data_IF_194510210968
#
_entry.id   IF_194510210968
#
_cell.length_a   1.000
_cell.length_b   1.000
_cell.length_c   1.000
_cell.angle_alpha   90.00
_cell.angle_beta   90.00
_cell.angle_gamma   90.00
#
_symmetry.space_group_name_H-M   'P 1'
#
loop_
_entity.id
_entity.type
_entity.pdbx_description
1 polymer ?
#
# COMPACT_ATOMS: atom_id res chain seq x y z
N UNK A 1 -22.60 1.17 -15.43
CA UNK A 1 -21.62 -0.07 -15.11
C UNK A 1 -22.13 -0.04 -13.87
N UNK A 2 -22.08 -1.37 -13.48
CA UNK A 2 -22.12 -1.43 -11.90
C UNK A 2 -20.61 -1.90 -11.64
N UNK A 3 -20.41 -1.50 -9.90
CA UNK A 3 -19.07 -2.09 -9.31
C UNK A 3 -19.30 -2.47 -8.05
N UNK A 4 -19.40 -3.67 -7.65
CA UNK A 4 -19.26 -4.62 -6.50
C UNK A 4 -18.51 -4.76 -5.72
N UNK A 5 -18.04 -4.15 -4.58
CA UNK A 5 -17.38 -4.45 -3.52
C UNK A 5 -17.44 -5.41 -2.58
N UNK A 6 -17.02 -6.63 -2.37
CA UNK A 6 -17.25 -7.52 -1.28
C UNK A 6 -18.63 -7.71 -1.23
N UNK A 7 -19.23 -8.61 -2.56
CA UNK A 7 -20.66 -8.98 -2.50
C UNK A 7 -20.71 -9.94 -1.12
N UNK A 8 -21.83 -9.47 -0.78
CA UNK A 8 -22.10 -11.12 0.54
C UNK A 8 -24.21 -9.87 0.90
N UNK A 9 -24.36 -11.23 0.69
CA UNK A 9 -25.94 -11.07 1.56
C UNK A 9 -26.16 -12.27 2.68
N UNK A 10 -25.27 -13.24 3.02
CA UNK A 10 -25.60 -14.84 4.10
C UNK A 10 -24.69 -14.79 5.00
N UNK A 11 -24.38 -13.25 5.49
CA UNK A 11 -23.42 -13.41 7.19
C UNK A 11 -22.00 -13.51 6.69
N UNK A 12 -21.38 -13.35 7.48
CA UNK A 12 -19.94 -13.94 7.67
C UNK A 12 -19.55 -15.16 7.92
N UNK A 13 -18.48 -15.83 7.99
CA UNK A 13 -18.03 -17.22 8.31
C UNK A 13 -18.40 -17.58 10.22
N UNK A 14 -17.73 -16.00 11.00
CA UNK A 14 -17.64 -16.83 12.02
C UNK A 14 -19.82 -16.69 13.03
N UNK A 15 -20.33 -15.58 12.51
CA UNK A 15 -21.71 -15.69 12.65
C UNK A 15 -23.13 -16.43 11.93
N UNK A 16 -22.61 -17.27 10.75
CA UNK A 16 -23.43 -17.53 9.77
C UNK A 16 -22.63 -18.59 9.00
N UNK A 17 -22.08 -19.75 9.38
CA UNK A 17 -21.44 -20.59 9.37
C UNK A 17 -21.72 -21.18 8.32
N UNK A 18 -23.21 -21.81 8.14
CA UNK A 18 -24.20 -22.75 7.30
C UNK A 18 -24.06 -21.92 6.08
N UNK A 19 -24.79 -20.50 5.91
CA UNK A 19 -25.12 -20.06 5.32
C UNK A 19 -24.13 -18.97 3.82
N UNK A 20 -22.45 -18.73 4.92
CA UNK A 20 -21.54 -18.17 3.86
C UNK A 20 -21.16 -18.49 2.76
N UNK A 21 -21.08 -19.88 2.83
CA UNK A 21 -20.77 -20.21 1.31
C UNK A 21 -22.22 -19.65 0.29
N UNK A 22 -23.35 -19.72 0.59
CA UNK A 22 -24.15 -18.99 -0.14
C UNK A 22 -23.76 -17.52 -0.67
N UNK A 23 -22.78 -16.86 -0.26
CA UNK A 23 -22.18 -15.89 -1.03
C UNK A 23 -21.39 -15.77 -2.03
N UNK A 24 -21.11 -17.00 -1.85
CA UNK A 24 -20.57 -17.33 -3.30
C UNK A 24 -22.05 -18.22 -4.44
N UNK A 25 -22.07 -18.84 -4.14
CA UNK A 25 -22.70 -20.08 -4.93
C UNK A 25 -24.48 -19.06 -5.93
N UNK A 26 -24.61 -18.21 -4.82
CA UNK A 26 -26.21 -16.73 -4.83
C UNK A 26 -25.83 -16.44 -5.88
N UNK A 27 -24.42 -15.26 -5.57
CA UNK A 27 -23.90 -14.44 -6.77
C UNK A 27 -23.85 -14.79 -8.06
N UNK A 28 -23.69 -16.52 -8.36
CA UNK A 28 -23.22 -16.72 -9.82
C UNK A 28 -23.96 -16.89 -10.68
N UNK A 29 -25.09 -17.14 -10.13
CA UNK A 29 -26.07 -17.18 -11.34
C UNK A 29 -26.81 -15.82 -11.29
N UNK A 30 -26.52 -14.64 -10.79
CA UNK A 30 -27.01 -13.54 -10.88
C UNK A 30 -25.41 -12.79 -11.61
N UNK A 31 -24.50 -13.52 -11.77
CA UNK A 31 -23.73 -13.22 -13.17
C UNK A 31 -23.75 -13.35 -14.28
N UNK A 32 -24.26 -14.72 -14.31
CA UNK A 32 -24.62 -15.42 -15.28
C UNK A 32 -25.49 -14.60 -16.51
N UNK A 33 -26.93 -13.93 -15.28
CA UNK A 33 -28.29 -13.34 -15.76
C UNK A 33 -27.99 -11.93 -16.44
N UNK A 34 -26.87 -11.34 -16.29
CA UNK A 34 -26.26 -9.95 -16.65
C UNK A 34 -26.33 -9.77 -18.10
N UNK A 35 -27.09 -9.25 -18.91
CA UNK A 35 -27.72 -8.64 -20.22
C UNK A 35 -27.02 -7.58 -20.40
N UNK A 36 -26.74 -6.75 -20.01
CA UNK A 36 -26.76 -4.92 -20.27
C UNK A 36 -25.47 -4.34 -19.43
N UNK A 37 -25.16 -4.57 -17.97
CA UNK A 37 -24.11 -3.70 -17.70
C UNK A 37 -22.97 -4.02 -17.66
N UNK A 38 -22.31 -3.55 -17.68
CA UNK A 38 -20.51 -3.98 -17.55
C UNK A 38 -20.26 -3.99 -15.96
N UNK A 39 -19.49 -4.66 -15.91
CA UNK A 39 -19.08 -5.80 -14.41
C UNK A 39 -18.23 -5.27 -13.61
N UNK A 40 -17.69 -4.87 -12.65
CA UNK A 40 -16.70 -4.82 -12.01
C UNK A 40 -16.95 -5.36 -10.23
N UNK A 41 -16.19 -6.31 -10.06
CA UNK A 41 -16.23 -7.17 -8.67
C UNK A 41 -15.14 -7.37 -8.25
N UNK A 42 -14.43 -6.57 -6.83
CA UNK A 42 -13.76 -7.06 -5.93
C UNK A 42 -13.74 -8.06 -5.00
N UNK A 43 -12.80 -8.63 -4.54
CA UNK A 43 -12.79 -9.77 -3.99
C UNK A 43 -11.12 -9.30 -2.87
N UNK A 44 -11.79 -9.59 -1.61
CA UNK A 44 -10.71 -9.09 -1.15
C UNK A 44 -9.79 -10.36 0.17
N UNK A 45 -8.58 -10.33 0.08
CA UNK A 45 -7.86 -11.15 1.15
C UNK A 45 -8.59 -11.20 2.85
N UNK A 46 -8.46 -12.26 3.23
CA UNK A 46 -9.50 -12.28 4.51
C UNK A 46 -10.53 -11.67 4.64
N UNK A 47 -11.04 -11.53 3.64
CA UNK A 47 -13.05 -11.41 3.79
C UNK A 47 -13.69 -12.16 4.87
N UNK A 48 -14.12 -12.48 5.83
CA UNK A 48 -14.58 -13.04 6.64
C UNK A 48 -15.87 -13.76 5.71
N UNK A 49 -16.55 -12.86 5.26
CA UNK A 49 -17.59 -13.01 3.89
C UNK A 49 -17.53 -13.99 2.76
N UNK A 50 -16.18 -13.96 2.19
CA UNK A 50 -15.40 -14.70 1.25
C UNK A 50 -15.30 -15.68 1.49
N UNK A 51 -16.45 -17.20 0.83
CA UNK A 51 -15.66 -18.23 0.85
C UNK A 51 -14.63 -18.55 0.01
N UNK A 52 -13.76 -17.86 -0.82
CA UNK A 52 -12.45 -18.00 -1.31
C UNK A 52 -12.93 -18.75 -2.81
N UNK A 53 -12.33 -18.61 -3.61
CA UNK A 53 -11.86 -19.08 -4.77
C UNK A 53 -13.03 -18.51 -6.31
N UNK A 54 -13.76 -17.21 -5.62
CA UNK A 54 -15.02 -16.83 -6.35
C UNK A 54 -14.20 -15.89 -7.47
N UNK A 55 -12.50 -15.19 -7.40
CA UNK A 55 -12.28 -13.99 -8.86
C UNK A 55 -12.65 -14.94 -9.92
N UNK A 56 -11.90 -15.97 -10.24
CA UNK A 56 -11.15 -17.33 -11.18
C UNK A 56 -12.70 -17.67 -11.75
N UNK A 57 -13.72 -17.79 -10.59
CA UNK A 57 -14.98 -18.47 -11.23
C UNK A 57 -15.84 -17.26 -11.73
N UNK A 58 -16.04 -16.08 -11.15
CA UNK A 58 -16.70 -14.57 -12.01
C UNK A 58 -15.86 -14.68 -13.25
N UNK A 59 -14.75 -14.39 -13.06
CA UNK A 59 -14.00 -14.15 -14.89
C UNK A 59 -14.65 -15.37 -15.85
N UNK A 60 -14.72 -16.83 -15.53
CA UNK A 60 -14.84 -17.07 -16.80
C UNK A 60 -16.70 -17.05 -16.88
N UNK A 61 -17.42 -16.67 -15.88
CA UNK A 61 -18.98 -16.30 -15.87
C UNK A 61 -18.83 -14.89 -16.81
N UNK A 62 -17.93 -14.34 -16.69
CA UNK A 62 -18.64 -12.60 -17.20
C UNK A 62 -17.79 -12.39 -18.79
N UNK A 63 -16.35 -13.87 -18.91
CA UNK A 63 -16.27 -13.28 -19.95
C UNK A 63 -17.05 -13.84 -20.94
N UNK A 64 -17.83 -14.95 -20.68
CA UNK A 64 -19.29 -15.18 -21.81
C UNK A 64 -20.06 -14.62 -21.92
N UNK A 65 -20.33 -13.06 -21.40
CA UNK A 65 -21.32 -12.31 -21.46
C UNK A 65 -20.96 -11.50 -22.44
N UNK A 66 -20.08 -11.23 -23.32
CA UNK A 66 -19.64 -10.34 -24.34
C UNK A 66 -19.47 -9.16 -24.42
N UNK A 67 -20.10 -8.53 -22.52
CA UNK A 67 -19.68 -6.98 -22.11
C UNK A 67 -18.35 -6.73 -21.44
N UNK A 68 -18.21 -5.64 -20.83
CA UNK A 68 -16.77 -4.99 -20.39
C UNK A 68 -16.98 -5.65 -19.18
N UNK A 69 -15.89 -6.34 -18.46
CA UNK A 69 -15.98 -6.90 -16.81
C UNK A 69 -14.45 -6.37 -16.07
N UNK A 70 -14.53 -6.29 -15.42
CA UNK A 70 -13.14 -6.73 -14.06
C UNK A 70 -13.63 -7.36 -13.01
N UNK A 71 -11.92 -8.16 -13.20
CA UNK A 71 -12.57 -8.90 -11.61
C UNK A 71 -11.07 -9.04 -10.99
N UNK A 72 -11.18 -7.95 -9.57
CA UNK A 72 -9.93 -7.90 -8.83
C UNK A 72 -10.36 -8.49 -8.09
N UNK A 73 -9.26 -9.75 -8.02
CA UNK A 73 -9.15 -10.66 -6.69
C UNK A 73 -8.17 -10.93 -5.86
N UNK A 74 -8.39 -10.97 -4.43
CA UNK A 74 -7.40 -10.58 -3.50
C UNK A 74 -6.31 -9.39 -3.45
N UNK A 75 -6.69 -8.44 -4.12
CA UNK A 75 -5.61 -7.38 -3.89
C UNK A 75 -4.45 -7.15 -2.81
N UNK A 76 -3.04 -7.32 -3.05
CA UNK A 76 -2.67 -6.79 -1.74
C UNK A 76 -2.63 -6.22 -0.84
N UNK A 77 -2.34 -6.26 0.29
CA UNK A 77 -2.74 -5.06 1.42
C UNK A 77 -4.37 -4.62 1.46
N UNK A 78 -4.90 -4.99 0.74
CA UNK A 78 -6.68 -4.82 1.11
C UNK A 78 -6.92 -6.13 1.53
N UNK A 79 -7.12 -6.11 3.38
CA UNK A 79 -7.82 -7.67 3.59
C UNK A 79 -8.74 -7.13 4.61
N UNK A 80 -9.90 -7.81 4.57
CA UNK A 80 -10.60 -7.75 5.48
C UNK A 80 -12.03 -7.32 4.40
N UNK A 81 -13.53 -7.82 4.88
CA UNK A 81 -14.85 -6.89 3.92
C UNK A 81 -14.58 -5.28 3.42
N UNK A 82 -14.12 -4.52 4.75
CA UNK A 82 -14.39 -3.31 4.38
C UNK A 82 -13.14 -2.73 3.94
N UNK A 83 -12.26 -3.28 3.17
CA UNK A 83 -11.15 -3.04 2.44
C UNK A 83 -11.64 -1.73 1.44
N UNK A 84 -12.49 -1.70 0.31
CA UNK A 84 -13.02 -1.13 0.04
C UNK A 84 -13.30 0.14 0.52
N UNK A 85 -13.57 0.62 1.95
CA UNK A 85 -14.08 2.23 2.60
C UNK A 85 -12.40 2.60 3.14
N UNK A 86 -11.48 1.95 2.43
CA UNK A 86 -10.07 2.54 3.00
C UNK A 86 -9.50 3.41 2.17
N UNK A 87 -8.99 4.15 2.33
CA UNK A 87 -7.98 5.68 1.30
C UNK A 87 -7.48 4.89 0.52
N UNK A 88 -7.03 3.58 1.04
CA UNK A 88 -5.31 2.87 0.15
C UNK A 88 -6.54 2.33 -1.27
N UNK A 89 -7.80 1.75 -0.81
CA UNK A 89 -8.66 1.13 -2.04
C UNK A 89 -8.74 2.19 -3.19
N UNK A 90 -9.24 3.66 -2.46
CA UNK A 90 -10.01 4.55 -3.66
C UNK A 90 -8.77 4.96 -4.30
N UNK A 91 -6.92 4.92 -3.83
CA UNK A 91 -5.74 5.62 -4.17
C UNK A 91 -5.21 4.90 -5.40
N UNK A 92 -5.85 3.41 -5.04
CA UNK A 92 -5.11 2.61 -5.99
C UNK A 92 -6.10 1.89 -7.45
N UNK A 93 -7.57 1.92 -7.21
CA UNK A 93 -8.59 1.21 -7.99
C UNK A 93 -8.91 2.72 -8.18
N UNK A 94 -9.26 4.00 -7.67
CA UNK A 94 -10.37 5.19 -7.65
C UNK A 94 -9.75 5.49 -9.59
N UNK A 95 -9.04 5.41 -10.42
CA UNK A 95 -8.96 5.70 -11.88
C UNK A 95 -8.96 4.26 -12.27
N UNK A 96 -8.69 3.34 -12.06
CA UNK A 96 -9.35 2.27 -12.89
C UNK A 96 -10.96 2.40 -12.95
N UNK A 97 -11.29 2.49 -11.56
CA UNK A 97 -13.21 2.33 -11.62
C UNK A 97 -13.88 3.49 -12.20
N UNK A 98 -13.37 4.81 -12.45
CA UNK A 98 -13.45 5.75 -13.20
C UNK A 98 -13.46 5.61 -14.59
N UNK A 99 -12.82 4.93 -15.39
CA UNK A 99 -12.27 4.57 -16.57
C UNK A 99 -13.16 3.36 -17.03
N UNK A 100 -13.18 2.88 -16.14
CA UNK A 100 -13.85 1.26 -16.23
C UNK A 100 -16.09 1.76 -16.22
N UNK A 101 -15.79 2.30 -15.09
CA UNK A 101 -17.38 3.31 -15.34
C UNK A 101 -17.55 4.33 -16.69
N UNK A 102 -16.64 4.78 -17.08
CA UNK A 102 -17.15 5.76 -18.34
C UNK A 102 -16.83 5.19 -19.67
N UNK A 103 -15.86 4.24 -19.37
CA UNK A 103 -16.00 3.09 -21.23
C UNK A 103 -16.88 2.36 -21.87
N UNK A 104 -17.73 2.83 -22.17
CA UNK A 104 -19.21 2.82 -23.06
C UNK A 104 -19.11 1.43 -23.53
N UNK A 105 -17.89 1.70 -24.07
CA UNK A 105 -17.37 0.18 -25.24
C UNK A 105 -16.65 -0.34 -25.06
N UNK A 106 -16.79 -0.41 -23.78
CA UNK A 106 -15.62 -1.72 -23.49
C UNK A 106 -16.13 -3.18 -23.40
N UNK A 107 -14.80 -3.85 -24.04
CA UNK A 107 -15.58 -5.40 -24.01
C UNK A 107 -14.62 -6.04 -24.21
N UNK A 108 -14.72 -7.44 -23.14
CA UNK A 108 -13.85 -8.23 -22.40
C UNK A 108 -13.29 -7.68 -21.29
N UNK A 109 -11.77 -8.31 -20.57
CA UNK A 109 -11.96 -8.03 -19.42
C UNK A 109 -10.73 -6.67 -19.41
N UNK A 110 -11.37 -5.88 -18.49
CA UNK A 110 -10.28 -4.57 -18.31
C UNK A 110 -9.40 -4.78 -16.63
N UNK A 111 -7.92 -5.31 -16.95
CA UNK A 111 -7.30 -5.21 -16.29
C UNK A 111 -6.69 -4.08 -15.04
N UNK A 112 -6.99 -4.17 -14.32
CA UNK A 112 -6.74 -2.99 -13.09
C UNK A 112 -5.67 -2.99 -12.34
N UNK A 113 -4.63 -2.77 -12.79
CA UNK A 113 -2.99 -3.39 -12.26
C UNK A 113 -2.85 -2.20 -12.00
N UNK A 114 -2.94 -1.33 -10.36
CA UNK A 114 -2.48 -0.27 -9.68
C UNK A 114 -1.16 0.24 -9.97
N UNK A 115 -1.10 1.33 -10.19
CA UNK A 115 0.60 1.94 -10.45
C UNK A 115 1.26 1.86 -9.23
N UNK A 116 0.21 1.92 -8.10
CA UNK A 116 1.14 2.05 -6.41
C UNK A 116 0.74 1.28 -5.40
N UNK A 117 1.06 1.01 -4.03
CA UNK A 117 0.08 0.23 -3.15
C UNK A 117 1.26 -0.81 -2.87
N UNK A 118 1.51 -1.42 -3.81
CA UNK A 118 2.64 -1.95 -3.03
C UNK A 118 4.32 -1.43 -2.65
N UNK A 119 4.45 -0.69 -2.75
CA UNK A 119 5.48 0.38 -3.06
C UNK A 119 4.98 1.47 -2.38
N UNK A 120 5.85 2.50 -1.52
CA UNK A 120 5.80 3.75 -1.69
C UNK A 120 5.46 5.14 -2.82
N UNK A 121 4.70 5.53 -2.36
CA UNK A 121 3.95 6.25 -3.80
C UNK A 121 5.09 7.55 -3.71
N UNK A 122 5.20 8.26 -4.84
CA UNK A 122 6.15 9.68 -5.27
C UNK A 122 5.15 10.43 -3.94
N UNK A 123 4.68 10.63 -3.79
CA UNK A 123 3.87 11.51 -3.10
C UNK A 123 4.14 11.78 -1.24
N UNK A 124 4.65 10.61 -0.75
CA UNK A 124 5.39 10.14 0.39
C UNK A 124 6.53 10.62 0.44
N UNK A 125 6.57 12.09 1.01
CA UNK A 125 7.93 12.50 1.15
C UNK A 125 8.78 11.98 2.48
N UNK A 126 10.31 12.09 1.86
CA UNK A 126 11.19 11.02 2.45
C UNK A 126 12.57 11.97 2.98
N UNK A 127 13.56 12.02 3.63
CA UNK A 127 14.44 12.62 4.19
C UNK A 127 15.43 12.46 3.00
N UNK A 128 16.48 12.91 2.50
CA UNK A 128 17.08 12.92 1.29
C UNK A 128 18.02 11.39 1.48
N UNK A 129 18.68 11.19 2.75
CA UNK A 129 19.34 10.09 2.82
C UNK A 129 18.59 8.71 2.59
N UNK A 130 17.17 8.49 2.82
CA UNK A 130 16.38 7.78 2.72
C UNK A 130 15.65 7.50 1.24
N UNK A 131 15.91 8.46 0.19
CA UNK A 131 15.28 8.92 -1.06
C UNK A 131 16.71 8.30 -1.81
N UNK A 132 17.97 8.83 -1.12
CA UNK A 132 19.08 8.57 -2.34
C UNK A 132 19.97 7.94 -1.18
N UNK A 133 20.71 6.73 -1.76
CA UNK A 133 21.58 5.70 -0.86
C UNK A 133 22.66 6.04 -1.06
N UNK A 134 23.26 7.09 -2.17
CA UNK A 134 24.27 7.54 -2.12
C UNK A 134 24.41 8.63 -1.44
N UNK A 135 23.78 9.47 -0.76
CA UNK A 135 23.62 9.92 0.16
C UNK A 135 23.66 9.64 1.75
N UNK A 136 23.01 8.66 1.72
CA UNK A 136 23.43 7.89 3.20
C UNK A 136 24.73 7.61 3.58
N UNK A 137 25.74 7.11 2.65
CA UNK A 137 27.04 6.87 2.53
C UNK A 137 28.04 7.89 3.41
N UNK A 138 27.56 8.83 2.89
CA UNK A 138 28.29 10.49 2.97
C UNK A 138 27.90 11.08 4.43
N UNK A 139 27.19 10.96 4.94
CA UNK A 139 26.56 11.10 6.39
C UNK A 139 27.17 10.40 7.58
N UNK A 140 27.03 9.25 7.03
CA UNK A 140 27.59 7.98 7.75
C UNK A 140 29.54 8.21 8.18
N UNK A 141 29.67 9.22 6.76
CA UNK A 141 31.35 9.15 7.08
C UNK A 141 31.77 10.83 7.75
N UNK A 142 30.76 11.40 8.07
CA UNK A 142 30.98 12.79 8.89
C UNK A 142 30.85 12.51 10.49
N UNK A 143 30.00 11.29 10.99
CA UNK A 143 30.09 10.98 12.01
C UNK A 143 30.91 9.82 13.10
N UNK A 144 32.14 9.97 12.22
CA UNK A 144 32.98 8.79 12.75
C UNK A 144 33.75 9.56 13.75
N UNK A 145 34.36 9.53 15.27
CA UNK A 145 34.94 9.97 15.73
C UNK A 145 36.64 9.41 15.54
N UNK A 146 37.45 10.59 15.17
CA UNK A 146 38.92 10.39 15.12
C UNK A 146 39.17 9.75 16.96
N UNK A 147 39.14 8.23 16.80
CA UNK A 147 39.91 7.63 18.35
C UNK A 147 40.31 6.23 17.76
N UNK A 148 41.32 6.27 17.77
CA UNK A 148 41.85 4.93 17.23
C UNK A 148 42.20 4.00 18.67
N UNK A 149 41.31 2.49 18.29
CA UNK A 149 41.38 1.20 18.82
C UNK A 149 40.67 0.29 18.37
N UNK A 150 41.19 -0.99 17.72
CA UNK A 150 40.74 -2.57 17.59
C UNK A 150 41.80 -3.27 17.52
N UNK A 151 41.52 -4.65 17.96
CA UNK A 151 40.97 -5.82 17.19
C UNK A 151 39.74 -6.05 17.32
N UNK A 152 38.40 -6.30 16.70
CA UNK A 152 38.58 -6.94 15.54
C UNK A 152 37.29 -8.57 15.88
N UNK A 153 36.17 -8.40 15.79
CA UNK A 153 35.05 -9.03 14.81
C UNK A 153 34.52 -8.93 13.87
N UNK A 154 35.12 -9.78 13.02
CA UNK A 154 33.79 -9.89 11.29
C UNK A 154 32.83 -10.19 11.92
N UNK A 155 32.10 -9.46 11.47
CA UNK A 155 31.76 -8.08 10.10
C UNK A 155 31.21 -7.04 10.14
N UNK A 156 32.61 -5.85 10.16
CA UNK A 156 32.59 -4.70 10.25
C UNK A 156 32.38 -4.02 9.32
N UNK A 157 30.89 -4.06 8.89
CA UNK A 157 30.15 -2.70 8.21
C UNK A 157 28.99 -2.05 8.47
N UNK A 158 29.53 -1.25 9.35
CA UNK A 158 29.04 0.10 9.92
C UNK A 158 28.80 1.11 8.43
N UNK A 159 27.74 0.63 8.28
CA UNK A 159 26.93 1.07 6.98
C UNK A 159 25.98 2.11 7.92
N UNK A 160 26.62 3.47 7.81
CA UNK A 160 25.25 4.02 7.75
C UNK A 160 24.31 4.54 7.23
N UNK A 161 23.27 4.26 7.74
CA UNK A 161 21.77 3.70 6.22
C UNK A 161 21.18 3.40 7.57
N UNK A 162 19.94 2.79 6.62
CA UNK A 162 18.54 2.68 7.49
C UNK A 162 18.58 1.20 7.30
N UNK A 163 18.21 0.73 8.70
CA UNK A 163 19.14 -0.87 8.91
C UNK A 163 18.06 -2.04 8.52
N UNK A 164 16.63 -1.08 8.81
CA UNK A 164 15.54 -1.71 9.04
C UNK A 164 14.19 -0.63 8.39
N UNK A 165 13.54 -1.08 7.48
CA UNK A 165 12.39 -0.21 6.88
C UNK A 165 11.27 -0.77 6.53
N UNK A 166 10.05 -0.56 7.42
CA UNK A 166 8.79 -1.09 6.98
C UNK A 166 8.00 0.00 6.43
N UNK A 167 7.04 -0.50 5.66
CA UNK A 167 5.93 -0.10 4.93
C UNK A 167 4.78 -0.48 4.96
N UNK A 168 3.56 0.35 5.25
CA UNK A 168 1.90 0.27 4.66
C UNK A 168 1.31 1.08 5.45
N UNK A 169 0.08 0.76 5.26
CA UNK A 169 -1.03 2.31 5.80
C UNK A 169 -2.05 2.08 6.85
N UNK A 170 -2.13 3.14 7.19
CA UNK A 170 -3.31 3.24 8.12
C UNK A 170 -5.15 3.49 7.86
N UNK A 171 -5.62 3.07 8.48
CA UNK A 171 -7.12 2.75 7.85
C UNK A 171 -7.71 3.81 7.24
N UNK A 172 -7.48 5.12 7.33
CA UNK A 172 -7.54 6.19 6.56
C UNK A 172 -6.68 6.38 5.18
N UNK A 173 -6.34 5.18 4.91
CA UNK A 173 -5.67 4.92 3.13
C UNK A 173 -4.14 5.91 3.12
N UNK A 174 -3.68 6.93 4.50
CA UNK A 174 -2.45 7.38 4.29
C UNK A 174 -1.48 6.32 4.24
N UNK A 175 -0.81 6.20 3.93
CA UNK A 175 0.58 5.40 3.53
C UNK A 175 1.72 5.68 4.65
N UNK A 176 2.46 4.98 5.38
CA UNK A 176 3.33 5.12 6.17
C UNK A 176 4.76 4.01 6.10
N UNK A 177 5.59 4.99 6.27
CA UNK A 177 6.94 4.46 6.12
C UNK A 177 7.51 4.69 7.87
N UNK A 178 8.09 3.36 7.63
CA UNK A 178 9.23 3.69 9.19
C UNK A 178 10.50 3.10 9.30
N UNK A 179 11.36 4.03 9.24
CA UNK A 179 12.96 3.28 9.45
C UNK A 179 13.79 3.62 10.31
N UNK A 180 14.34 2.86 10.47
CA UNK A 180 15.34 3.02 11.71
C UNK A 180 16.26 3.25 11.69
N UNK A 181 17.43 4.23 12.27
CA UNK A 181 18.48 4.66 11.50
C UNK A 181 19.44 4.38 12.64
N UNK A 182 19.50 4.62 14.23
CA UNK A 182 20.07 4.00 14.77
C UNK A 182 19.44 3.38 16.31
N UNK A 183 20.81 2.49 16.44
CA UNK A 183 20.15 1.63 17.52
C UNK A 183 21.52 1.59 18.81
N UNK A 184 21.29 2.33 20.23
CA UNK A 184 22.42 2.17 20.75
C UNK A 184 21.60 1.96 22.34
N UNK A 185 21.88 0.59 22.37
CA UNK A 185 20.95 0.26 23.95
C UNK A 185 19.74 0.03 23.77
N UNK A 186 19.22 0.42 24.66
CA UNK A 186 17.55 0.14 24.72
C UNK A 186 17.46 1.97 23.67
N UNK A 187 17.98 2.83 23.11
CA UNK A 187 17.43 4.51 22.71
C UNK A 187 17.57 3.94 20.99
N UNK A 188 16.86 4.47 20.76
CA UNK A 188 16.48 4.25 19.03
C UNK A 188 16.31 5.87 18.52
N UNK A 189 16.99 5.93 17.05
CA UNK A 189 16.43 7.20 16.33
C UNK A 189 15.74 6.17 15.57
N UNK A 190 14.98 6.94 14.92
CA UNK A 190 14.06 6.59 13.17
C UNK A 190 13.27 7.57 12.76
N UNK A 191 13.05 7.33 11.09
CA UNK A 191 12.31 8.14 10.51
C UNK A 191 10.94 7.64 10.38
N UNK A 192 9.73 8.32 10.87
CA UNK A 192 8.15 8.24 10.54
C UNK A 192 7.98 8.50 9.67
N UNK A 193 7.81 8.51 8.46
CA UNK A 193 6.86 9.31 7.37
C UNK A 193 5.40 8.87 6.69
N UNK A 194 4.46 9.72 7.02
CA UNK A 194 3.37 9.74 6.28
C UNK A 194 2.47 10.32 5.38
N UNK A 195 2.12 9.80 4.84
CA UNK A 195 1.51 10.40 3.21
C UNK A 195 0.38 11.19 3.09
N UNK A 196 0.14 11.92 2.18
CA UNK A 196 -1.56 12.91 2.15
C UNK A 196 -2.54 12.28 2.63
N UNK A 197 -3.49 12.87 3.21
CA UNK A 197 -4.72 12.36 2.93
C UNK A 197 -5.41 12.37 1.47
N UNK A 198 -6.68 11.53 1.53
CA UNK A 198 -7.26 10.93 0.33
C UNK A 198 -7.60 12.38 -0.04
N UNK A 199 -8.41 13.30 1.01
CA UNK A 199 -8.64 14.79 0.49
C UNK A 199 -7.82 15.91 0.24
N UNK A 200 -6.63 15.79 0.60
CA UNK A 200 -5.63 16.35 0.59
C UNK A 200 -5.29 17.53 1.20
N UNK A 201 -6.12 17.54 2.00
CA UNK A 201 -6.06 18.82 3.55
C UNK A 201 -5.08 18.36 4.64
N UNK A 202 -4.41 17.25 4.84
CA UNK A 202 -3.12 17.02 5.38
C UNK A 202 -2.01 16.23 4.26
N UNK A 203 -1.08 17.30 3.87
CA UNK A 203 -0.06 17.01 3.36
C UNK A 203 0.74 15.75 3.51
N UNK A 204 1.50 15.20 2.78
CA UNK A 204 2.46 14.69 3.48
C UNK A 204 3.78 14.79 4.06
N UNK A 205 4.55 13.89 5.33
CA UNK A 205 5.11 15.10 6.13
C UNK A 205 5.98 13.69 6.20
N UNK A 206 7.60 14.32 6.83
CA UNK A 206 8.16 13.43 8.00
C UNK A 206 8.53 13.58 8.84
N UNK A 207 8.94 12.76 9.90
CA UNK A 207 9.90 13.20 11.35
C UNK A 207 10.84 12.03 11.60
N UNK A 208 11.94 12.87 11.88
CA UNK A 208 13.07 12.18 12.79
C UNK A 208 12.32 12.11 14.28
N UNK A 209 12.19 10.60 15.49
CA UNK A 209 11.73 10.32 16.51
C UNK A 209 12.85 9.71 17.04
N UNK A 210 13.01 10.14 18.17
CA UNK A 210 13.87 9.62 19.29
C UNK A 210 12.34 8.68 20.52
N UNK A 211 13.44 7.55 20.52
CA UNK A 211 12.52 6.71 20.92
C UNK A 211 13.10 5.94 21.90
N UNK A 212 12.59 4.40 22.35
CA UNK A 212 13.20 3.63 23.13
C UNK A 212 13.05 2.40 22.78
N UNK A 213 13.95 1.11 22.63
CA UNK A 213 12.86 -0.43 23.04
C UNK A 213 12.59 -0.57 24.38
N UNK A 214 11.12 -0.73 24.31
CA UNK A 214 10.59 -1.52 25.60
C UNK A 214 9.76 -2.46 25.51
N UNK A 215 10.15 -3.74 26.28
CA UNK A 215 9.00 -4.80 26.36
C UNK A 215 8.74 -5.35 24.65
N UNK A 216 9.97 -5.04 24.20
CA UNK A 216 10.75 -6.01 22.34
C UNK A 216 10.07 -4.97 21.82
N UNK A 217 9.50 -3.64 22.11
CA UNK A 217 8.34 -2.93 20.94
C UNK A 217 9.27 -1.17 21.22
N UNK A 218 9.10 -0.75 20.31
CA UNK A 218 9.73 0.28 19.85
C UNK A 218 8.75 1.61 20.10
N UNK A 219 8.63 2.34 20.86
CA UNK A 219 8.00 3.52 21.58
C UNK A 219 8.94 4.98 21.34
N UNK A 220 7.79 5.79 20.67
CA UNK A 220 8.05 6.97 20.55
C UNK A 220 7.74 7.82 21.13
N UNK A 221 7.74 8.36 22.09
CA UNK A 221 6.76 9.40 23.35
C UNK A 221 7.55 10.87 23.42
N UNK A 222 7.42 11.93 22.30
CA UNK A 222 7.86 13.72 22.44
C UNK A 222 6.80 14.20 22.21
N UNK A 223 6.88 15.32 23.82
CA UNK A 223 6.18 16.73 23.60
C UNK A 223 5.66 16.89 22.35
N UNK A 224 4.62 17.18 22.29
CA UNK A 224 3.57 18.14 21.06
C UNK A 224 4.16 16.77 19.81
N UNK A 225 4.39 15.67 19.99
CA UNK A 225 4.37 14.53 18.26
C UNK A 225 3.18 14.18 18.69
N UNK A 226 2.54 13.08 17.75
CA UNK A 226 2.09 11.55 18.26
C UNK A 226 2.78 10.72 18.78
N UNK A 227 2.17 9.76 19.27
CA UNK A 227 2.83 8.84 20.46
C UNK A 227 2.95 7.70 19.18
N UNK A 228 4.36 6.85 19.06
CA UNK A 228 4.17 5.66 17.67
C UNK A 228 4.25 4.49 19.23
N UNK A 229 3.90 3.58 18.96
CA UNK A 229 4.12 1.85 19.00
C UNK A 229 4.39 1.12 18.13
N UNK A 230 5.36 0.59 18.09
CA UNK A 230 5.57 -0.39 16.95
C UNK A 230 6.15 -1.86 17.31
N UNK A 231 5.23 -2.72 17.38
CA UNK A 231 5.56 -4.23 18.12
C UNK A 231 6.35 -4.92 16.63
N UNK A 232 7.01 -5.87 16.91
CA UNK A 232 7.48 -6.90 16.15
C UNK A 232 6.49 -7.91 15.93
N UNK A 233 5.78 -8.30 14.50
CA UNK A 233 5.52 -9.68 14.29
C UNK A 233 6.10 -10.52 13.67
N UNK A 234 5.53 -12.15 14.02
CA UNK A 234 6.41 -12.80 13.59
C UNK A 234 6.49 -13.24 12.12
N UNK A 235 5.86 -12.66 11.35
CA UNK A 235 6.08 -11.84 9.51
C UNK A 235 7.29 -11.37 9.26
N UNK A 236 8.07 -11.09 10.53
CA UNK A 236 8.67 -9.49 10.45
C UNK A 236 8.25 -8.01 10.01
N UNK A 237 7.44 -8.05 9.74
CA UNK A 237 6.36 -6.70 9.84
C UNK A 237 6.48 -6.24 11.11
N UNK A 238 5.65 -4.83 11.36
CA UNK A 238 5.48 -4.52 12.22
C UNK A 238 3.55 -4.06 12.96
N UNK A 239 3.46 -4.41 14.04
CA UNK A 239 2.01 -3.68 14.31
C UNK A 239 2.46 -2.54 14.89
N UNK A 240 1.44 -1.15 14.54
CA UNK A 240 2.20 -0.18 14.61
C UNK A 240 0.89 0.44 14.87
N UNK A 241 0.48 1.30 16.32
CA UNK A 241 0.12 2.09 16.70
C UNK A 241 0.26 3.50 16.76
N UNK A 242 -0.63 4.87 15.89
CA UNK A 242 -0.12 6.13 16.10
C UNK A 242 -1.42 6.23 16.96
N UNK A 243 -0.80 7.42 17.84
CA UNK A 243 -1.98 7.93 19.17
C UNK A 243 -1.39 9.77 18.48
N UNK A 244 -2.66 10.40 18.34
CA UNK A 244 -2.52 11.88 18.34
C UNK A 244 -1.85 12.63 19.58
N UNK A 245 -1.18 13.91 18.97
CA UNK A 245 -0.89 14.56 20.31
C UNK A 245 -1.34 14.83 21.50
N UNK A 246 -3.00 15.09 21.10
CA UNK A 246 -3.91 15.24 22.69
C UNK A 246 -3.99 14.31 23.16
N UNK A 247 -3.74 12.78 22.84
CA UNK A 247 -4.35 11.52 22.89
C UNK A 247 -5.99 11.12 22.92
N UNK A 248 -6.34 11.97 21.57
CA UNK A 248 -7.81 11.90 21.07
C UNK A 248 -8.09 10.23 20.17
N UNK A 249 -7.15 10.70 19.35
CA UNK A 249 -7.62 9.69 17.91
C UNK A 249 -6.18 8.93 18.36
N UNK A 250 -6.46 7.32 17.73
CA UNK A 250 -5.39 6.31 17.91
C UNK A 250 -5.67 5.54 16.54
N UNK A 251 -4.81 5.26 15.98
CA UNK A 251 -5.16 4.30 14.23
C UNK A 251 -4.00 3.25 14.56
N UNK A 252 -4.32 2.36 13.56
CA UNK A 252 -3.32 0.98 14.21
C UNK A 252 -3.28 0.97 12.35
N UNK A 253 -1.79 0.00 12.51
CA UNK A 253 -1.53 -0.18 10.86
C UNK A 253 -0.28 -1.70 10.83
N UNK A 254 -0.74 -2.11 9.84
CA UNK A 254 0.23 -3.24 9.74
C UNK A 254 1.20 -3.10 8.61
N UNK A 255 2.49 -2.87 8.69
CA UNK A 255 3.68 -2.64 8.19
C UNK A 255 4.38 -3.51 7.83
N UNK A 256 5.19 -3.53 6.36
CA UNK A 256 5.78 -5.57 5.88
C UNK A 256 6.69 -4.40 5.90
N UNK A 257 8.23 -5.42 5.92
CA UNK A 257 9.42 -5.12 5.52
C UNK A 257 9.81 -4.82 4.19
N UNK A 258 10.40 -3.48 3.78
CA UNK A 258 10.89 -3.11 2.73
C UNK A 258 12.45 -2.95 2.38
N UNK A 259 13.14 -3.41 0.49
CA UNK A 259 14.59 -3.11 0.60
C UNK A 259 14.37 -1.38 0.70
N UNK A 260 15.45 -0.93 1.36
CA UNK A 260 15.44 0.56 1.14
C UNK A 260 15.64 0.78 0.10
N UNK A 261 16.41 -0.01 -0.15
CA UNK A 261 17.08 0.07 -2.21
C UNK A 261 15.65 0.48 -3.41
N UNK A 262 14.79 -0.35 -2.40
CA UNK A 262 13.44 -0.26 -3.58
C UNK A 262 13.07 1.10 -3.41
N UNK A 263 13.17 2.06 -2.52
CA UNK A 263 12.90 3.80 -2.50
C UNK A 263 14.15 4.60 -3.16
N UNK A 264 15.44 4.11 -3.21
CA UNK A 264 15.94 4.92 -4.57
C UNK A 264 15.91 4.66 -5.89
N UNK A 265 15.07 3.89 -6.49
CA UNK A 265 14.61 3.65 -7.63
C UNK A 265 13.33 4.32 -8.10
N UNK A 266 12.47 4.71 -6.89
CA UNK A 266 11.52 5.70 -7.30
C UNK A 266 11.84 6.99 -7.40
N UNK A 267 12.73 7.48 -6.88
CA UNK A 267 13.33 8.93 -7.03
C UNK A 267 14.12 9.56 -8.74
N UNK A 268 14.40 8.14 -9.21
CA UNK A 268 15.36 7.83 -10.59
C UNK A 268 14.18 7.82 -11.39
N UNK A 269 12.94 7.21 -10.85
CA UNK A 269 11.57 6.88 -12.41
C UNK A 269 10.66 8.34 -12.25
N UNK A 270 10.82 8.98 -11.10
CA UNK A 270 10.00 10.44 -11.17
C UNK A 270 11.17 11.41 -11.55
N UNK A 271 12.08 11.34 -11.97
CA UNK A 271 12.56 12.40 -12.46
C UNK A 271 12.76 12.27 -14.16
N UNK A 272 12.35 10.87 -14.41
CA UNK A 272 12.52 10.39 -16.29
C UNK A 272 11.66 11.44 -16.58
N UNK A 273 11.76 12.17 -17.88
CA UNK A 273 11.06 12.99 -18.55
C UNK A 273 10.05 11.93 -19.48
N UNK A 274 8.80 11.90 -19.23
CA UNK A 274 7.35 11.58 -20.14
C UNK A 274 7.79 11.59 -21.40
N UNK A 275 8.04 10.61 -22.37
CA UNK A 275 8.06 10.75 -23.77
C UNK A 275 6.74 11.56 -24.78
N UNK A 276 6.75 12.65 -24.56
CA UNK A 276 5.74 13.11 -26.09
C UNK A 276 5.00 11.26 -26.45
N UNK A 277 3.78 10.51 -26.03
CA UNK A 277 3.53 9.78 -27.18
C UNK A 277 3.18 10.11 -28.76
N UNK A 278 4.45 9.32 -29.35
CA UNK A 278 4.62 9.94 -30.88
C UNK A 278 2.92 8.84 -31.61
N UNK A 279 2.63 10.45 -31.51
CA UNK A 279 1.18 11.20 -32.58
C UNK A 279 1.68 10.19 -34.25
N UNK A 280 1.15 8.53 -33.96
CA UNK A 280 1.53 8.25 -35.39
C UNK A 280 0.45 9.19 -36.28
N UNK A 281 0.58 9.46 -37.59
CA UNK A 281 -0.17 10.31 -38.40
C UNK A 281 -0.21 9.30 -39.14
N UNK A 282 -1.37 8.50 -39.77
CA UNK A 282 -1.86 8.17 -40.90
C UNK A 282 -2.31 8.94 -41.92
N UNK A 283 -1.77 9.05 -42.73
CA UNK A 283 -2.64 9.06 -44.16
C UNK A 283 -3.31 10.39 -44.63
N UNK A 284 -2.85 11.51 -45.16
CA UNK A 284 -3.93 11.86 -46.11
C UNK A 284 -3.68 11.73 -47.73
N UNK A 285 -4.75 10.64 -47.94
CA UNK A 285 -5.28 10.45 -49.04
C UNK A 285 -5.08 12.12 -49.58
N UNK A 286 -4.65 11.51 -51.32
CA UNK A 286 -4.49 12.64 -52.21
C UNK A 286 -5.65 12.74 -53.10
N UNK A 287 -6.95 13.29 -53.28
CA UNK A 287 -7.64 13.48 -54.65
C UNK A 287 -7.35 14.55 -55.83
N UNK A 288 -6.86 13.97 -56.86
CA UNK A 288 -7.46 14.44 -58.04
C UNK A 288 -6.50 13.22 -58.82
#
# INVERSE_FOLDING_TARGET
>A
AVVATAPAAYGSFDDFYDSWRLNATRLYPLLEQVKRARVMVFYFHDDDFDPGGRGEHSRAILSQRGLGYSVVDQPAYLSGHWASSTGLFLRRYGSCIRDFANDDKLKGELSCEPRWGSTPSAELKLPPELADPKLARNTAATTAPTGSASPATDDGKVAGGFRDTWYGFYPNGREVLFGVETVHGDDLTAVYAIGPSVDNKHPAAWTRRKGRVMDESFVFEEKGKSTLRLHPRQDGGLSATWISADGKTSMTAHLKPIDPQSLARRAQKASAPVAPAAAHGDGNEAEE
#
